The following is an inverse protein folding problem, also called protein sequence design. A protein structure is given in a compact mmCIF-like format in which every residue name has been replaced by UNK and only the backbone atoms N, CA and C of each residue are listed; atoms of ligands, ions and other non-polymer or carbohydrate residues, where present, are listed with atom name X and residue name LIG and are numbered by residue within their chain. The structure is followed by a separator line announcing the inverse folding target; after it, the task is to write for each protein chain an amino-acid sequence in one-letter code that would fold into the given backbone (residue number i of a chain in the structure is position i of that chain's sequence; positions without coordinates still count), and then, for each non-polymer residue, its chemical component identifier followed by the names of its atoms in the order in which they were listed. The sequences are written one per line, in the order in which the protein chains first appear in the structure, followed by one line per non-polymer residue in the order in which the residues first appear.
data_IF_910139104865
#
_entry.id   IF_910139104865
#
_cell.length_a   1.000
_cell.length_b   1.000
_cell.length_c   1.000
_cell.angle_alpha   90.00
_cell.angle_beta   90.00
_cell.angle_gamma   90.00
#
_symmetry.space_group_name_H-M   'P 1'
#
loop_
_entity.id
_entity.type
_entity.pdbx_description
1 polymer ?
#
# COMPACT_ATOMS: atom_id res chain seq x y z
N UNK A 1 65.90 -12.29 -23.97
CA UNK A 1 64.18 -11.49 -23.44
C UNK A 1 63.77 -12.07 -22.94
N UNK A 2 63.06 -12.34 -21.67
CA UNK A 2 62.07 -13.13 -21.13
C UNK A 2 60.61 -12.27 -21.50
N UNK A 3 59.66 -12.95 -21.75
CA UNK A 3 58.41 -12.56 -22.54
C UNK A 3 58.35 -11.28 -23.59
N UNK A 4 59.79 -10.59 -24.07
CA UNK A 4 59.70 -9.61 -24.80
C UNK A 4 60.10 -8.55 -23.88
N UNK A 5 60.40 -9.01 -22.69
CA UNK A 5 60.57 -7.43 -22.22
C UNK A 5 62.21 -7.34 -21.67
N UNK A 6 63.01 -6.68 -21.50
CA UNK A 6 63.77 -6.38 -21.48
C UNK A 6 65.02 -5.60 -22.46
N UNK A 7 66.09 -6.16 -21.87
CA UNK A 7 67.25 -6.11 -23.08
C UNK A 7 67.83 -7.00 -23.49
N UNK A 8 68.38 -7.30 -24.96
CA UNK A 8 69.03 -8.59 -25.05
C UNK A 8 70.45 -9.05 -24.46
N UNK A 9 70.90 -7.86 -24.30
CA UNK A 9 72.38 -7.92 -23.37
C UNK A 9 72.67 -6.80 -22.80
N UNK A 10 73.02 -7.16 -21.48
CA UNK A 10 73.05 -6.16 -20.39
C UNK A 10 74.63 -5.40 -21.24
N UNK A 11 75.67 -5.58 -22.10
CA UNK A 11 76.62 -4.95 -22.35
C UNK A 11 76.13 -3.99 -23.09
N UNK A 12 77.04 -2.83 -23.03
CA UNK A 12 76.71 -1.28 -23.76
C UNK A 12 75.89 -0.49 -23.03
N UNK A 13 74.93 -1.16 -22.24
CA UNK A 13 73.53 -0.56 -21.60
C UNK A 13 74.34 0.11 -20.57
N UNK A 14 75.04 0.23 -19.77
CA UNK A 14 75.52 0.94 -18.63
C UNK A 14 74.81 0.23 -17.62
N UNK A 15 74.09 -0.95 -17.42
CA UNK A 15 73.26 -0.94 -16.36
C UNK A 15 73.75 -2.35 -15.96
N UNK A 16 73.31 -3.01 -14.60
CA UNK A 16 73.10 -4.44 -14.37
C UNK A 16 72.31 -5.58 -15.29
N UNK A 17 71.25 -5.19 -16.07
CA UNK A 17 70.24 -5.80 -16.78
C UNK A 17 68.93 -5.90 -16.07
N UNK A 18 68.80 -5.80 -14.89
CA UNK A 18 67.77 -5.94 -14.15
C UNK A 18 66.64 -5.37 -14.58
N UNK A 19 65.39 -6.45 -14.70
CA UNK A 19 64.03 -5.50 -15.13
C UNK A 19 63.32 -6.16 -14.18
N UNK A 20 62.37 -4.85 -13.69
CA UNK A 20 61.23 -4.97 -12.23
C UNK A 20 60.03 -5.16 -13.10
N UNK A 21 59.29 -5.69 -12.72
CA UNK A 21 57.64 -5.58 -13.09
C UNK A 21 57.24 -4.08 -12.32
N UNK A 22 56.63 -3.55 -13.42
CA UNK A 22 55.62 -2.24 -12.76
C UNK A 22 54.24 -2.81 -11.98
N UNK A 23 54.66 -2.21 -10.29
CA UNK A 23 53.29 -2.35 -9.77
C UNK A 23 52.41 -1.62 -9.89
N UNK A 24 52.28 -0.43 -10.64
CA UNK A 24 51.59 0.25 -10.68
C UNK A 24 50.70 0.30 -12.09
N UNK A 25 51.11 -0.71 -12.82
CA UNK A 25 50.62 -1.03 -14.07
C UNK A 25 48.87 -1.73 -13.96
N UNK A 26 48.15 -1.33 -13.99
CA UNK A 26 47.03 -1.66 -13.96
C UNK A 26 46.53 -2.49 -15.10
N UNK A 27 46.38 -3.69 -14.96
CA UNK A 27 45.51 -5.09 -16.05
C UNK A 27 44.34 -4.26 -16.49
N UNK A 28 44.17 -4.21 -17.83
CA UNK A 28 42.88 -3.60 -18.35
C UNK A 28 41.49 -4.40 -18.11
N UNK A 29 40.59 -3.69 -17.37
CA UNK A 29 39.51 -4.95 -17.04
C UNK A 29 39.10 -5.26 -18.24
N UNK A 30 38.59 -6.69 -18.80
CA UNK A 30 38.10 -7.37 -19.91
C UNK A 30 36.78 -7.19 -19.81
N UNK A 31 35.74 -6.07 -19.75
CA UNK A 31 34.67 -5.97 -19.76
C UNK A 31 33.55 -6.97 -20.32
N UNK A 32 33.84 -7.53 -21.59
CA UNK A 32 33.57 -9.00 -21.73
C UNK A 32 33.13 -9.82 -20.85
N UNK A 33 33.89 -9.98 -20.34
CA UNK A 33 33.98 -11.36 -19.45
C UNK A 33 33.33 -11.20 -18.21
N UNK A 34 33.47 -9.72 -17.39
CA UNK A 34 33.05 -9.55 -16.57
C UNK A 34 31.58 -9.48 -16.77
N UNK A 35 30.74 -9.09 -17.70
CA UNK A 35 30.02 -8.99 -18.20
C UNK A 35 28.96 -9.98 -18.72
N UNK A 36 29.62 -11.10 -19.31
CA UNK A 36 28.93 -12.60 -19.01
C UNK A 36 28.83 -13.07 -17.86
N UNK A 37 30.36 -13.56 -17.23
CA UNK A 37 29.88 -13.32 -15.48
C UNK A 37 29.01 -13.04 -14.87
N UNK A 38 28.92 -11.65 -14.89
CA UNK A 38 27.40 -11.48 -14.27
C UNK A 38 26.17 -11.39 -14.58
N UNK A 39 26.29 -11.66 -16.24
CA UNK A 39 24.65 -12.14 -16.57
C UNK A 39 24.38 -13.66 -16.33
N UNK A 40 26.09 -14.22 -15.94
CA UNK A 40 25.80 -15.81 -15.29
C UNK A 40 25.16 -16.11 -14.56
N UNK A 41 25.53 -15.04 -13.22
CA UNK A 41 25.24 -14.70 -11.55
C UNK A 41 24.43 -14.10 -11.45
N UNK A 42 23.67 -13.80 -12.79
CA UNK A 42 22.46 -12.57 -12.62
C UNK A 42 21.44 -14.26 -13.25
N UNK A 43 21.57 -15.49 -13.94
CA UNK A 43 20.90 -16.32 -14.54
C UNK A 43 20.76 -17.70 -13.02
N UNK A 44 21.59 -17.43 -12.60
CA UNK A 44 21.81 -18.47 -11.63
C UNK A 44 21.38 -17.94 -10.13
N UNK A 45 21.09 -16.77 -10.05
CA UNK A 45 20.16 -16.25 -8.72
C UNK A 45 18.43 -15.95 -9.53
N UNK A 46 18.43 -16.04 -10.67
CA UNK A 46 16.69 -16.42 -11.20
C UNK A 46 16.23 -17.44 -11.25
N UNK A 47 16.56 -18.50 -11.17
CA UNK A 47 16.29 -19.40 -11.08
C UNK A 47 15.25 -20.15 -10.08
N UNK A 48 13.60 -19.92 -10.71
CA UNK A 48 12.81 -20.00 -10.06
C UNK A 48 12.60 -21.02 -9.41
N UNK A 49 12.01 -21.08 -8.03
CA UNK A 49 11.69 -22.19 -7.26
C UNK A 49 10.56 -23.30 -7.70
N UNK A 50 11.15 -24.61 -7.92
CA UNK A 50 10.45 -25.65 -8.56
C UNK A 50 8.93 -25.56 -7.46
N UNK A 51 8.23 -25.86 -8.01
CA UNK A 51 6.34 -26.11 -7.24
C UNK A 51 6.97 -27.75 -6.98
N UNK A 52 7.32 -28.45 -8.00
CA UNK A 52 7.42 -30.12 -7.69
C UNK A 52 8.57 -30.72 -6.64
N UNK A 53 9.67 -29.87 -6.38
CA UNK A 53 10.42 -29.87 -5.45
C UNK A 53 9.95 -29.57 -3.96
N UNK A 54 8.97 -28.51 -3.63
CA UNK A 54 8.59 -27.58 -2.44
C UNK A 54 7.34 -28.86 -2.34
N UNK A 55 6.48 -29.29 -3.22
CA UNK A 55 5.76 -30.56 -3.26
C UNK A 55 6.14 -31.81 -2.52
N UNK A 56 7.58 -32.08 -2.67
CA UNK A 56 7.92 -33.31 -2.62
C UNK A 56 7.98 -33.07 -1.41
N UNK A 57 9.18 -31.71 -0.61
CA UNK A 57 9.99 -31.71 0.75
C UNK A 57 8.63 -31.69 1.41
N UNK A 58 7.23 -31.15 1.13
CA UNK A 58 5.90 -30.85 1.81
C UNK A 58 5.70 -32.29 2.20
N UNK A 59 5.52 -33.55 1.01
CA UNK A 59 5.12 -34.49 1.33
C UNK A 59 5.97 -35.41 2.30
N UNK A 60 7.59 -35.67 2.43
CA UNK A 60 8.67 -35.54 3.38
C UNK A 60 8.06 -35.28 4.30
N UNK A 61 8.04 -34.02 4.48
CA UNK A 61 8.20 -33.80 6.47
C UNK A 61 6.73 -34.36 7.07
N UNK A 62 5.56 -34.48 6.23
CA UNK A 62 4.42 -35.19 6.66
C UNK A 62 4.96 -36.68 6.65
N UNK A 63 5.22 -37.84 5.97
CA UNK A 63 5.81 -38.99 5.89
C UNK A 63 6.64 -39.13 7.11
N UNK A 64 7.80 -37.77 7.41
CA UNK A 64 8.68 -38.27 8.95
C UNK A 64 7.87 -38.43 9.82
N UNK A 65 7.27 -37.51 10.16
CA UNK A 65 6.67 -36.99 10.96
C UNK A 65 5.06 -38.20 11.69
N UNK A 66 5.16 -39.08 10.35
CA UNK A 66 3.81 -40.15 10.40
C UNK A 66 5.07 -41.32 10.81
N UNK A 67 6.12 -41.67 10.04
CA UNK A 67 7.44 -42.67 11.18
C UNK A 67 7.75 -42.64 12.23
N UNK A 68 8.00 -41.60 12.79
CA UNK A 68 8.21 -40.56 14.49
C UNK A 68 7.22 -41.33 15.23
N UNK A 69 5.59 -40.67 14.57
CA UNK A 69 4.96 -41.04 15.50
C UNK A 69 4.44 -43.14 15.73
N UNK A 70 4.85 -43.59 14.51
CA UNK A 70 5.33 -45.29 14.58
C UNK A 70 6.19 -45.73 15.23
N UNK A 71 7.14 -44.73 15.27
CA UNK A 71 8.17 -45.62 16.10
C UNK A 71 7.67 -45.34 17.55
N UNK A 72 7.29 -44.39 18.07
CA UNK A 72 7.04 -43.83 19.57
C UNK A 72 5.67 -44.61 19.93
N UNK A 73 4.86 -45.36 18.78
CA UNK A 73 4.03 -45.76 19.37
C UNK A 73 4.44 -47.62 19.72
N UNK A 74 5.58 -48.10 18.53
CA UNK A 74 6.27 -49.23 18.46
C UNK A 74 6.60 -49.37 20.15
N UNK A 75 8.03 -48.29 20.68
CA UNK A 75 8.39 -48.20 21.89
C UNK A 75 7.70 -48.08 23.12
N UNK A 76 6.21 -47.48 22.66
CA UNK A 76 5.50 -47.97 23.93
C UNK A 76 4.42 -49.49 23.59
N UNK A 77 4.59 -50.55 23.07
CA UNK A 77 4.41 -51.69 23.06
C UNK A 77 2.61 -51.91 22.58
N UNK A 78 2.41 -50.48 21.41
CA UNK A 78 1.21 -50.75 21.06
C UNK A 78 1.09 -51.86 20.10
N UNK A 79 -0.24 -52.28 19.35
CA UNK A 79 -0.48 -53.56 18.40
C UNK A 79 -0.37 -53.07 17.04
N UNK A 80 -0.41 -53.50 16.51
CA UNK A 80 0.25 -53.27 15.21
C UNK A 80 -0.70 -52.45 14.28
N UNK A 81 -2.25 -53.00 14.10
CA UNK A 81 -3.09 -51.85 13.79
C UNK A 81 -3.80 -51.02 14.81
N UNK A 82 -3.46 -51.06 15.28
CA UNK A 82 -4.01 -49.66 15.99
C UNK A 82 -2.57 -48.43 15.86
N UNK A 83 -1.56 -48.77 15.59
CA UNK A 83 -0.52 -48.03 15.09
C UNK A 83 -0.60 -47.98 13.78
N UNK A 84 -1.31 -48.34 12.88
CA UNK A 84 -1.44 -47.93 11.23
C UNK A 84 -2.76 -47.25 11.58
N UNK A 85 -3.75 -47.65 12.12
CA UNK A 85 -5.29 -46.60 12.41
C UNK A 85 -4.81 -44.90 13.09
N UNK A 86 -3.68 -45.07 13.81
CA UNK A 86 -3.11 -43.84 14.34
C UNK A 86 -2.49 -43.21 13.66
N UNK A 87 -1.48 -44.11 12.83
CA UNK A 87 -0.73 -42.90 11.91
C UNK A 87 -1.48 -42.78 10.38
N UNK A 88 -2.16 -43.54 10.40
CA UNK A 88 -3.31 -43.03 9.06
C UNK A 88 -3.87 -42.14 8.95
N UNK A 89 -4.84 -41.95 10.51
CA UNK A 89 -5.36 -40.40 10.69
C UNK A 89 -4.46 -39.34 11.01
N UNK A 90 -3.09 -39.35 11.55
CA UNK A 90 -2.08 -38.45 11.48
C UNK A 90 -1.97 -37.91 9.94
N UNK A 91 -1.40 -39.06 9.54
CA UNK A 91 -1.08 -38.71 7.62
C UNK A 91 -2.43 -37.68 7.12
N UNK A 92 -3.70 -38.29 7.29
CA UNK A 92 -4.39 -37.43 6.85
C UNK A 92 -4.77 -35.89 7.70
N UNK A 93 -4.95 -35.90 8.83
CA UNK A 93 -4.82 -34.28 8.95
C UNK A 93 -3.76 -33.82 8.84
N UNK A 94 -2.14 -34.06 9.05
CA UNK A 94 -1.23 -33.20 8.04
C UNK A 94 -1.23 -33.02 6.84
N UNK A 95 -2.07 -33.32 5.55
CA UNK A 95 -1.94 -33.03 4.92
C UNK A 95 -3.24 -32.45 4.63
N UNK A 96 -4.29 -32.34 5.21
CA UNK A 96 -5.01 -31.06 5.25
C UNK A 96 -5.02 -29.75 5.85
N UNK A 97 -4.20 -30.69 6.93
CA UNK A 97 -3.77 -28.64 7.65
C UNK A 97 -2.43 -28.48 8.18
N UNK A 98 -1.61 -29.09 7.66
CA UNK A 98 -0.40 -29.18 7.85
C UNK A 98 0.82 -28.41 7.26
N UNK A 99 2.19 -28.45 6.85
CA UNK A 99 2.95 -27.31 6.47
C UNK A 99 2.38 -26.92 5.14
N UNK A 100 2.45 -25.21 4.65
CA UNK A 100 2.26 -24.52 3.62
C UNK A 100 3.68 -25.13 2.70
N UNK A 101 2.98 -25.15 1.60
CA UNK A 101 4.27 -24.99 0.61
C UNK A 101 5.65 -24.10 0.77
N UNK A 102 4.99 -22.70 0.48
CA UNK A 102 6.16 -21.87 1.56
C UNK A 102 6.22 -21.46 2.91
N UNK A 103 7.76 -21.87 3.41
CA UNK A 103 7.98 -21.86 4.51
C UNK A 103 7.88 -20.26 4.91
N UNK A 104 7.59 -20.56 6.35
CA UNK A 104 7.08 -19.14 6.59
C UNK A 104 8.80 -18.69 7.23
N UNK A 105 8.65 -17.52 7.43
CA UNK A 105 9.57 -16.77 8.40
C UNK A 105 10.79 -17.70 8.99
N UNK A 106 10.26 -17.57 10.01
CA UNK A 106 10.92 -18.21 11.17
C UNK A 106 11.79 -19.62 10.74
N UNK A 107 10.64 -20.44 9.87
CA UNK A 107 11.12 -21.34 8.95
C UNK A 107 12.25 -21.02 8.65
N UNK A 108 12.37 -20.33 7.32
CA UNK A 108 13.05 -20.17 6.44
C UNK A 108 14.50 -19.65 7.23
N UNK A 109 14.64 -19.31 8.92
CA UNK A 109 15.74 -19.03 8.94
C UNK A 109 16.15 -20.39 9.69
N UNK A 110 15.51 -21.42 10.10
CA UNK A 110 15.90 -23.13 10.24
C UNK A 110 16.33 -23.84 8.79
N UNK A 111 16.10 -23.54 7.65
CA UNK A 111 16.39 -24.01 6.25
C UNK A 111 17.86 -24.53 6.49
N UNK A 112 18.10 -25.71 5.82
CA UNK A 112 19.43 -25.75 5.86
C UNK A 112 19.79 -24.90 3.85
N UNK A 113 21.29 -24.73 4.11
CA UNK A 113 21.79 -24.17 2.81
C UNK A 113 21.97 -25.24 1.36
N UNK A 114 21.40 -26.47 1.92
CA UNK A 114 20.92 -27.49 0.54
C UNK A 114 20.21 -27.40 0.29
N UNK A 115 18.53 -26.31 1.05
CA UNK A 115 17.41 -26.15 0.77
C UNK A 115 16.65 -25.27 -0.15
N UNK A 116 17.81 -25.31 -1.42
CA UNK A 116 17.88 -24.07 -2.33
C UNK A 116 16.73 -23.63 -3.17
N UNK A 117 15.75 -24.45 -2.96
CA UNK A 117 14.13 -24.13 -3.36
C UNK A 117 13.27 -23.48 -2.43
N UNK A 118 13.61 -24.27 -1.57
CA UNK A 118 13.00 -23.52 0.43
C UNK A 118 12.74 -21.94 0.39
N UNK A 119 14.62 -22.16 0.14
CA UNK A 119 14.85 -20.65 0.42
C UNK A 119 15.07 -19.46 -0.52
N UNK A 120 14.72 -19.87 -1.91
CA UNK A 120 14.52 -19.06 -3.06
C UNK A 120 12.87 -18.41 -2.96
N UNK A 121 12.03 -19.80 -2.34
CA UNK A 121 10.57 -19.46 -2.50
C UNK A 121 10.35 -18.49 -0.90
N UNK A 122 11.00 -18.62 0.00
CA UNK A 122 11.37 -17.76 1.25
C UNK A 122 11.39 -16.36 0.77
N UNK A 123 12.58 -16.22 0.18
CA UNK A 123 13.47 -14.83 -0.35
C UNK A 123 12.46 -14.27 -1.18
N UNK A 124 11.33 -15.34 -2.11
CA UNK A 124 10.34 -14.64 -3.27
C UNK A 124 9.53 -13.96 -2.55
N UNK A 125 8.84 -14.71 -1.50
CA UNK A 125 8.25 -14.55 -0.57
C UNK A 125 8.42 -12.53 0.03
N UNK A 126 9.44 -12.55 0.73
CA UNK A 126 10.45 -11.86 1.41
C UNK A 126 10.04 -10.79 0.38
N UNK A 127 10.43 -10.55 -1.06
CA UNK A 127 10.63 -9.75 -1.83
C UNK A 127 9.76 -9.33 -2.21
N UNK A 128 8.36 -9.92 -2.45
CA UNK A 128 7.22 -9.72 -2.51
C UNK A 128 6.45 -8.38 -1.49
N UNK A 129 6.64 -9.28 0.02
CA UNK A 129 6.30 -8.27 0.86
C UNK A 129 6.96 -6.96 0.84
N UNK A 130 8.30 -6.91 0.89
CA UNK A 130 9.46 -5.95 0.56
C UNK A 130 8.64 -4.91 -0.47
N UNK A 131 8.58 -5.11 -1.73
CA UNK A 131 7.90 -4.53 -2.41
C UNK A 131 6.40 -4.04 -2.30
N UNK A 132 5.81 -4.69 -1.58
CA UNK A 132 4.27 -4.15 -1.42
C UNK A 132 4.99 -2.99 0.10
N UNK A 133 5.32 -2.87 0.64
CA UNK A 133 5.72 -2.58 1.98
C UNK A 133 6.70 -1.11 1.29
N UNK A 134 6.94 -1.21 0.13
CA UNK A 134 8.18 -0.07 -0.46
C UNK A 134 6.82 0.72 -1.87
N UNK A 135 5.57 0.33 -1.54
CA UNK A 135 4.23 0.36 -2.40
C UNK A 135 4.81 0.60 -3.72
N UNK A 136 6.11 -0.26 -4.11
CA UNK A 136 6.42 -0.78 -5.69
C UNK A 136 5.07 -2.04 -6.19
N UNK A 137 4.39 -1.25 -7.69
CA UNK A 137 3.61 -2.17 -8.07
C UNK A 137 3.67 -3.52 -8.83
N UNK A 138 2.91 -4.34 -8.24
CA UNK A 138 2.82 -5.84 -8.88
C UNK A 138 3.90 -5.54 -10.29
N UNK A 139 3.23 -5.03 -11.28
CA UNK A 139 3.53 -4.99 -12.71
C UNK A 139 5.17 -3.81 -12.60
N UNK A 140 5.87 -3.93 -11.92
CA UNK A 140 6.87 -3.07 -12.27
C UNK A 140 8.27 -3.72 -12.95
N UNK A 141 8.35 -3.45 -14.09
CA UNK A 141 9.35 -3.96 -14.28
C UNK A 141 10.90 -3.15 -14.61
N UNK A 142 11.72 -3.84 -14.28
CA UNK A 142 12.87 -3.19 -14.10
C UNK A 142 13.17 -2.61 -15.30
N UNK A 143 13.99 -1.44 -15.59
CA UNK A 143 14.43 -0.59 -16.56
C UNK A 143 13.51 0.39 -17.01
N UNK A 144 11.86 0.08 -17.18
CA UNK A 144 11.03 1.00 -17.16
C UNK A 144 10.79 2.13 -17.44
N UNK A 145 11.67 2.38 -15.73
CA UNK A 145 11.90 3.88 -15.56
C UNK A 145 12.99 5.11 -16.51
N UNK A 146 13.27 4.11 -17.21
CA UNK A 146 14.39 5.11 -18.32
C UNK A 146 13.77 4.86 -19.85
N UNK A 147 12.61 3.91 -19.93
CA UNK A 147 11.80 4.51 -21.52
C UNK A 147 11.67 5.66 -21.30
N UNK A 148 11.59 6.44 -22.26
CA UNK A 148 10.90 8.10 -22.31
C UNK A 148 9.35 7.92 -22.80
N UNK A 149 8.99 7.25 -23.82
CA UNK A 149 8.28 6.84 -24.17
C UNK A 149 6.99 6.47 -23.54
N UNK A 150 6.74 4.99 -22.59
CA UNK A 150 6.46 4.72 -22.00
C UNK A 150 6.28 5.50 -20.59
N UNK A 151 6.94 6.53 -20.08
CA UNK A 151 6.49 6.95 -19.09
C UNK A 151 5.97 8.33 -19.47
N UNK A 152 5.98 8.97 -20.75
CA UNK A 152 4.75 10.25 -21.51
C UNK A 152 3.32 9.37 -21.56
N UNK A 153 3.21 7.83 -21.86
CA UNK A 153 2.09 7.69 -22.25
C UNK A 153 2.06 7.48 -20.63
N UNK A 154 2.26 6.73 -19.51
CA UNK A 154 2.38 6.97 -18.10
C UNK A 154 1.31 8.24 -17.54
N UNK A 155 2.52 9.33 -18.03
CA UNK A 155 1.77 10.18 -17.52
C UNK A 155 0.49 11.06 -18.20
N UNK A 156 0.65 11.31 -19.61
CA UNK A 156 -0.84 11.71 -20.57
C UNK A 156 -2.01 10.32 -19.68
N UNK A 157 -1.88 9.11 -19.93
CA UNK A 157 -2.83 8.24 -18.63
C UNK A 157 -3.21 8.94 -17.78
N UNK A 158 -2.62 9.29 -16.88
CA UNK A 158 -2.50 9.60 -15.49
C UNK A 158 -3.24 11.38 -15.47
N UNK A 159 -2.87 11.87 -16.79
CA UNK A 159 -3.62 13.00 -16.39
C UNK A 159 -5.35 13.01 -17.00
N UNK A 160 -5.32 12.12 -18.27
CA UNK A 160 -6.52 11.64 -18.55
C UNK A 160 -7.32 11.39 -17.09
N UNK A 161 -6.89 10.32 -16.22
CA UNK A 161 -7.86 9.91 -15.15
C UNK A 161 -8.35 10.93 -14.32
N UNK A 162 -7.03 11.70 -13.85
CA UNK A 162 -7.46 12.89 -13.10
C UNK A 162 -8.90 13.77 -14.09
N UNK A 163 -8.45 14.07 -15.52
CA UNK A 163 -9.18 15.01 -15.84
C UNK A 163 -10.89 14.17 -16.17
N UNK A 164 -10.89 12.89 -15.95
CA UNK A 164 -12.14 12.09 -15.74
C UNK A 164 -12.82 12.35 -14.38
N UNK A 165 -11.89 11.91 -13.29
CA UNK A 165 -12.10 12.24 -12.02
C UNK A 165 -12.73 13.68 -11.66
N UNK A 166 -12.26 14.46 -12.37
CA UNK A 166 -12.44 15.92 -12.25
C UNK A 166 -14.12 16.07 -12.66
N UNK A 167 -14.36 15.34 -13.81
CA UNK A 167 -15.59 15.85 -14.65
C UNK A 167 -16.86 15.02 -13.56
N UNK A 168 -16.11 13.78 -13.38
CA UNK A 168 -16.98 12.69 -12.62
C UNK A 168 -17.57 13.82 -11.25
N UNK A 169 -16.40 14.28 -10.28
CA UNK A 169 -17.01 14.97 -9.34
C UNK A 169 -17.26 16.41 -9.57
N UNK A 170 -17.19 16.72 -10.91
CA UNK A 170 -18.08 18.55 -10.55
C UNK A 170 -19.48 18.20 -11.11
N UNK A 171 -19.97 16.82 -12.10
CA UNK A 171 -21.20 16.49 -12.62
C UNK A 171 -21.66 16.09 -10.99
N UNK A 172 -21.26 15.18 -10.30
CA UNK A 172 -21.91 15.05 -8.85
C UNK A 172 -22.13 16.18 -8.17
N UNK A 173 -21.21 17.07 -8.32
CA UNK A 173 -21.26 18.39 -6.98
C UNK A 173 -22.59 19.55 -8.04
N UNK A 174 -22.73 19.47 -9.13
CA UNK A 174 -23.45 19.97 -9.31
C UNK A 174 -24.95 18.98 -9.48
N UNK A 175 -25.28 17.80 -9.90
CA UNK A 175 -26.59 17.11 -9.37
C UNK A 175 -26.94 17.34 -7.97
N UNK A 176 -25.93 17.31 -6.73
CA UNK A 176 -25.92 17.33 -5.59
C UNK A 176 -26.85 19.32 -5.52
N UNK A 177 -26.36 19.74 -6.03
CA UNK A 177 -26.25 21.28 -5.90
C UNK A 177 -27.82 21.58 -6.83
N UNK A 178 -28.52 20.98 -7.37
CA UNK A 178 -29.68 20.79 -7.91
C UNK A 178 -30.48 20.32 -7.28
N UNK A 179 -29.92 19.61 -6.49
CA UNK A 179 -31.09 18.45 -5.34
C UNK A 179 -31.33 18.98 -4.46
N UNK A 180 -30.18 19.82 -3.92
CA UNK A 180 -30.43 20.81 -2.79
C UNK A 180 -31.11 22.09 -3.28
N UNK A 181 -31.21 22.63 -4.26
CA UNK A 181 -32.10 23.92 -4.53
C UNK A 181 -33.61 23.10 -4.87
N UNK A 182 -33.85 22.07 -5.18
CA UNK A 182 -35.40 21.36 -5.61
C UNK A 182 -35.96 21.39 -3.78
N UNK A 183 -35.05 20.56 -3.15
CA UNK A 183 -35.46 20.84 -1.55
C UNK A 183 -35.44 21.52 -1.01
N UNK A 184 -34.83 22.86 -1.22
CA UNK A 184 -34.94 23.99 -0.61
C UNK A 184 -36.28 24.92 -1.34
N UNK A 185 -36.87 24.87 -2.79
CA UNK A 185 -37.77 24.86 -2.91
C UNK A 185 -39.42 24.21 -2.33
N UNK A 186 -38.99 22.43 -2.32
CA UNK A 186 -40.01 22.32 -1.36
C UNK A 186 -40.00 23.08 0.03
N UNK A 187 -39.29 22.92 0.10
CA UNK A 187 -39.09 23.68 2.41
C UNK A 187 -39.79 25.01 2.02
N UNK A 188 -39.69 25.58 1.13
CA UNK A 188 -40.30 27.14 0.90
C UNK A 188 -41.71 26.71 0.50
N UNK A 189 -42.14 26.08 0.03
CA UNK A 189 -43.61 25.96 -0.77
C UNK A 189 -44.48 25.43 0.39
N UNK A 190 -43.88 24.35 0.90
CA UNK A 190 -44.86 23.58 2.17
C UNK A 190 -44.93 24.85 3.22
N UNK A 191 -43.60 25.39 3.74
CA UNK A 191 -43.94 26.72 4.44
C UNK A 191 -44.74 27.57 3.80
N UNK A 192 -44.88 27.75 2.67
CA UNK A 192 -46.01 28.49 2.00
C UNK A 192 -47.19 28.44 2.30
N UNK A 193 -47.54 26.91 2.25
CA UNK A 193 -48.61 26.13 2.63
C UNK A 193 -48.88 25.94 3.85
N UNK A 194 -48.27 26.08 4.91
CA UNK A 194 -48.59 25.85 6.17
C UNK A 194 -48.74 27.62 6.86
N UNK A 195 -48.47 28.42 5.91
CA UNK A 195 -48.44 30.06 6.28
C UNK A 195 -49.88 30.28 5.97
N UNK A 196 -50.36 30.13 4.64
CA UNK A 196 -51.61 29.92 4.64
C UNK A 196 -53.03 28.90 5.12
N UNK A 197 -52.31 27.57 5.40
CA UNK A 197 -53.15 27.28 6.10
C UNK A 197 -53.82 27.88 8.10
N UNK A 198 -52.24 28.38 7.97
CA UNK A 198 -52.60 29.51 9.35
C UNK A 198 -53.78 30.62 9.11
N UNK A 199 -53.19 31.32 8.10
CA UNK A 199 -54.16 32.26 7.86
C UNK A 199 -55.38 32.55 7.48
N UNK A 200 -55.88 30.60 6.83
CA UNK A 200 -57.29 30.70 6.77
C UNK A 200 -57.95 29.71 8.32
N UNK A 201 -57.12 29.28 8.74
CA UNK A 201 -58.01 29.31 10.08
C UNK A 201 -57.60 30.87 11.05
N UNK A 202 -56.88 31.43 10.75
CA UNK A 202 -56.77 32.49 11.96
C UNK A 202 -58.31 33.35 11.17
N UNK A 203 -58.85 33.41 10.27
CA UNK A 203 -59.99 34.19 9.09
C UNK A 203 -60.90 33.21 9.66
N UNK A 204 -60.89 32.15 9.96
CA UNK A 204 -62.13 31.04 10.30
C UNK A 204 -62.31 31.84 11.90
N UNK A 205 -61.33 31.99 12.69
CA UNK A 205 -61.51 31.73 13.72
C UNK A 205 -61.65 33.25 14.23
N UNK A 206 -61.63 34.43 13.55
CA UNK A 206 -62.10 35.93 13.20
C UNK A 206 -63.33 36.06 12.60
N UNK A 207 -64.30 34.86 12.03
CA UNK A 207 -65.32 34.87 11.38
C UNK A 207 -66.38 34.42 12.73
N UNK A 208 -65.74 33.14 13.42
CA UNK A 208 -66.17 33.03 14.81
C UNK A 208 -66.51 34.17 15.73
N UNK A 209 -65.37 35.05 16.13
CA UNK A 209 -65.51 35.86 16.72
C UNK A 209 -66.35 37.01 16.32
N UNK A 210 -66.75 36.84 15.43
CA UNK A 210 -67.70 38.31 15.13
C UNK A 210 -69.17 38.04 15.57
N UNK A 211 -69.65 36.44 15.91
CA UNK A 211 -70.75 36.13 16.60
C UNK A 211 -70.36 36.54 18.16
N UNK A 212 -69.42 37.00 18.81
CA UNK A 212 -68.71 36.79 20.04
C UNK A 212 -68.89 38.59 20.50
N UNK A 213 -70.18 38.90 20.73
CA UNK A 213 -70.03 40.62 21.47
C UNK A 213 -69.00 41.00 22.14
N UNK A 214 -67.92 42.01 21.76
CA UNK A 214 -67.15 42.32 22.46
C UNK A 214 -67.39 43.48 23.51
N UNK A 215 -67.32 43.22 25.02
CA UNK A 215 -67.71 44.21 25.64
C UNK A 215 -66.42 44.93 26.09
N UNK A 216 -66.54 46.19 25.78
CA UNK A 216 -65.16 47.74 25.75
C UNK A 216 -65.41 47.87 26.81
N UNK A 217 -64.56 47.83 27.46
CA UNK A 217 -63.67 49.33 28.10
C UNK A 217 -62.85 50.31 27.25
N UNK A 218 -62.85 51.40 28.19
CA UNK A 218 -62.25 52.71 27.54
C UNK A 218 -60.88 53.28 26.94
N UNK A 219 -60.60 53.77 26.51
CA UNK A 219 -59.44 54.55 25.81
C UNK A 219 -58.56 55.06 26.84
N UNK A 220 -57.27 54.87 27.25
CA UNK A 220 -55.70 55.83 27.45
C UNK A 220 -55.16 55.71 26.63
N UNK A 221 -54.58 56.73 25.99
CA UNK A 221 -53.41 56.85 25.80
C UNK A 221 -52.54 57.34 26.53
N UNK A 222 -50.92 56.50 25.92
CA UNK A 222 -49.81 57.09 26.13
C UNK A 222 -48.88 56.09 26.28
N UNK A 223 -47.26 56.12 25.79
CA UNK A 223 -46.87 56.97 24.37
C UNK A 223 -46.07 55.88 23.91
N UNK A 224 -45.19 56.31 22.63
CA UNK A 224 -44.61 55.54 21.56
C UNK A 224 -43.51 54.86 22.69
N UNK A 225 -43.01 53.67 22.47
CA UNK A 225 -42.28 53.35 22.81
C UNK A 225 -41.45 52.59 21.53
N UNK A 226 -40.46 53.27 20.93
CA UNK A 226 -39.70 52.51 19.93
C UNK A 226 -38.60 51.33 20.63
N UNK A 227 -38.86 49.93 20.15
CA UNK A 227 -38.46 49.13 20.65
C UNK A 227 -38.01 48.30 19.68
N UNK A 228 -36.48 48.45 18.93
CA UNK A 228 -35.94 48.05 18.05
C UNK A 228 -35.78 46.70 19.19
N UNK A 229 -36.59 45.49 18.53
CA UNK A 229 -36.15 44.13 18.56
C UNK A 229 -34.68 43.71 17.84
N UNK A 230 -33.43 43.82 18.49
CA UNK A 230 -32.92 43.09 18.67
C UNK A 230 -32.98 41.28 18.56
N UNK A 231 -33.34 40.89 17.75
CA UNK A 231 -33.07 39.37 17.62
C UNK A 231 -32.17 38.82 17.73
N UNK A 232 -31.06 38.99 18.29
CA UNK A 232 -30.19 38.25 18.43
C UNK A 232 -30.20 37.15 19.51
N UNK A 233 -31.38 36.00 18.84
CA UNK A 233 -31.43 34.83 19.05
C UNK A 233 -30.66 33.52 18.30
N UNK A 234 -29.96 33.66 18.59
CA UNK A 234 -29.64 31.93 18.35
C UNK A 234 -29.99 31.03 17.51
N UNK A 235 -29.66 31.22 15.98
CA UNK A 235 -29.27 30.66 14.68
C UNK A 235 -28.17 29.54 15.79
N UNK A 236 -28.74 28.21 16.05
CA UNK A 236 -28.23 26.57 16.70
C UNK A 236 -26.85 26.58 15.81
N UNK A 237 -26.11 26.75 16.55
CA UNK A 237 -24.79 26.09 16.42
C UNK A 237 -24.73 24.48 16.05
N UNK A 238 -25.69 24.35 14.75
CA UNK A 238 -25.73 22.62 14.52
C UNK A 238 -24.64 22.74 13.47
N UNK A 239 -23.57 21.79 14.03
CA UNK A 239 -22.11 21.52 13.35
C UNK A 239 -22.47 20.92 12.06
N UNK A 240 -22.38 22.04 11.12
CA UNK A 240 -22.20 21.36 9.47
C UNK A 240 -20.65 20.96 9.32
N UNK A 241 -20.56 19.54 10.31
CA UNK A 241 -19.26 18.94 10.03
C UNK A 241 -19.43 18.26 8.21
N UNK A 242 -18.55 19.53 6.99
CA UNK A 242 -17.99 19.14 6.17
C UNK A 242 -17.30 18.70 6.48
N UNK A 243 -16.49 17.42 6.40
CA UNK A 243 -15.42 17.09 6.38
C UNK A 243 -14.34 17.25 5.23
N UNK A 244 -13.81 18.25 5.40
CA UNK A 244 -12.59 18.44 4.71
C UNK A 244 -12.07 17.28 4.55
N UNK A 245 -11.61 16.35 3.11
CA UNK A 245 -10.50 15.63 2.95
C UNK A 245 -9.28 15.84 3.88
N UNK A 246 -9.21 15.02 4.72
CA UNK A 246 -8.01 15.22 5.60
C UNK A 246 -6.52 15.46 4.50
N UNK A 247 -6.37 16.42 3.79
CA UNK A 247 -5.24 16.78 3.02
C UNK A 247 -4.32 15.86 3.78
N UNK A 248 -3.51 15.04 3.88
CA UNK A 248 -2.35 14.68 4.10
C UNK A 248 -0.81 15.55 3.83
N UNK A 249 -0.94 16.64 4.33
CA UNK A 249 0.01 16.79 4.11
C UNK A 249 1.53 16.01 4.71
N UNK A 250 1.63 15.29 3.97
CA UNK A 250 2.99 14.95 4.03
C UNK A 250 3.63 15.98 5.17
N UNK A 251 4.39 16.04 5.68
CA UNK A 251 5.39 16.56 7.04
C UNK A 251 6.63 16.77 5.66
N UNK A 252 7.26 18.15 5.98
CA UNK A 252 8.87 18.53 5.29
C UNK A 252 9.71 17.84 6.09
N UNK A 253 10.34 17.30 4.70
CA UNK A 253 11.47 16.26 4.66
C UNK A 253 12.59 17.33 5.45
N UNK A 254 12.86 17.68 6.67
CA UNK A 254 14.37 18.08 7.24
C UNK A 254 15.08 17.89 6.79
N UNK A 255 15.84 18.26 5.37
CA UNK A 255 16.98 18.01 4.72
C UNK A 255 18.38 18.46 6.20
N UNK A 256 18.75 17.48 5.91
CA UNK A 256 20.09 17.27 7.02
C UNK A 256 21.05 18.54 6.34
N UNK A 257 21.35 19.27 6.97
CA UNK A 257 22.53 20.46 7.08
C UNK A 257 23.97 20.04 6.53
N UNK A 258 24.36 19.84 5.56
CA UNK A 258 25.57 19.04 5.11
C UNK A 258 26.55 19.70 5.65
N UNK A 259 27.42 19.08 6.48
CA UNK A 259 28.36 19.41 7.75
C UNK A 259 29.63 19.50 6.70
N UNK A 260 29.57 20.82 6.58
CA UNK A 260 31.82 20.78 6.06
C UNK A 260 32.44 20.73 6.77
N UNK A 261 33.19 19.69 6.99
CA UNK A 261 34.47 18.83 7.08
C UNK A 261 35.85 19.54 6.99
N UNK A 262 36.44 20.47 7.12
CA UNK A 262 37.88 21.02 6.82
C UNK A 262 38.98 20.30 5.71
N UNK A 263 39.48 21.06 5.55
CA UNK A 263 40.80 20.27 4.23
C UNK A 263 42.04 19.87 5.19
N UNK A 264 42.52 19.04 4.79
CA UNK A 264 43.87 18.39 5.66
C UNK A 264 44.99 18.82 5.33
#
# INVERSE_FOLDING_TARGET
MYNGIGLQTARGSGTNGYVQRNLSNLRPRNIVQDRERMEESRARSAMQPDAGILEHERKRKVEIKCLELRDELEDKGESEDVIEERVAALRKSLLEHGPRSVPSYNEAKALRPSETHALGAAKEEERVKMQRALGISSDYVEGEAFNRELQEQRRIERMEERERRQVEARQLWEQRREQARLDAERIIEEKRRRDAERAAQAEEQHESDKDAAPEAPPAQASPHDEHERNINSRWDRREDSYARPRDRSRSPVRVPRRSSSPPL
#
